data_IF_101200891573
#
_entry.id   IF_101200891573
#
_cell.length_a   1.000
_cell.length_b   1.000
_cell.length_c   1.000
_cell.angle_alpha   90.00
_cell.angle_beta   90.00
_cell.angle_gamma   90.00
#
_symmetry.space_group_name_H-M   'P 1'
#
loop_
_entity.id
_entity.type
_entity.pdbx_description
1 polymer ?
#
# COMPACT_ATOMS: atom_id res chain seq x y z
N UNK A 1 -8.36 1.46 -39.59
CA UNK A 1 -8.53 0.31 -38.70
C UNK A 1 -8.26 1.03 -37.68
N UNK A 2 -9.30 1.11 -36.19
CA UNK A 2 -10.05 1.74 -35.16
C UNK A 2 -9.21 0.39 -34.18
N UNK A 3 -7.97 0.32 -33.82
CA UNK A 3 -7.38 -0.07 -32.46
C UNK A 3 -8.42 0.12 -31.55
N UNK A 4 -9.02 -1.02 -31.25
CA UNK A 4 -9.88 -1.22 -29.97
C UNK A 4 -9.15 -0.82 -28.26
N UNK A 5 -9.06 0.50 -28.32
CA UNK A 5 -9.00 0.38 -27.09
C UNK A 5 -9.42 -0.46 -25.73
N UNK A 6 -8.23 -0.72 -24.60
CA UNK A 6 -8.83 -1.78 -23.46
C UNK A 6 -8.63 -1.14 -22.11
N UNK A 7 -8.86 0.00 -22.25
CA UNK A 7 -9.05 0.11 -20.85
C UNK A 7 -10.00 -0.74 -20.11
N UNK A 8 -9.88 -1.39 -19.40
CA UNK A 8 -10.98 -2.31 -18.88
C UNK A 8 -11.46 -1.62 -17.51
N UNK A 9 -12.87 -1.26 -17.66
CA UNK A 9 -13.60 -0.29 -16.71
C UNK A 9 -14.41 -1.58 -15.92
N UNK A 10 -14.38 -1.93 -15.38
CA UNK A 10 -15.19 -2.28 -14.28
C UNK A 10 -15.79 -1.98 -13.04
N UNK A 11 -16.91 -2.30 -12.61
CA UNK A 11 -18.39 -1.60 -11.53
C UNK A 11 -17.83 -2.92 -10.75
N UNK A 12 -17.98 -2.83 -9.52
CA UNK A 12 -17.85 -3.47 -7.96
C UNK A 12 -18.63 -3.10 -7.18
N UNK A 13 -19.11 -4.02 -6.01
CA UNK A 13 -20.09 -3.13 -5.38
C UNK A 13 -19.20 -4.45 -3.50
N UNK A 14 -18.30 -3.19 -3.06
CA UNK A 14 -17.76 -3.51 -1.40
C UNK A 14 -17.79 -3.00 -0.11
N UNK A 15 -18.93 -3.52 0.53
CA UNK A 15 -19.24 -2.86 2.10
C UNK A 15 -20.19 -1.64 1.64
N UNK A 16 -20.87 -2.00 0.90
CA UNK A 16 -22.14 -0.87 0.65
C UNK A 16 -21.35 0.50 -0.23
N UNK A 17 -20.19 -0.15 -0.92
CA UNK A 17 -19.95 1.12 -2.09
C UNK A 17 -19.41 0.21 -3.22
N UNK A 18 -19.90 1.36 -3.80
CA UNK A 18 -19.29 1.10 -5.50
C UNK A 18 -18.08 1.80 -5.34
N UNK A 19 -17.16 1.14 -6.21
CA UNK A 19 -16.09 1.31 -6.55
C UNK A 19 -15.62 0.63 -8.02
N UNK A 20 -15.41 1.68 -8.81
CA UNK A 20 -14.72 1.44 -10.44
C UNK A 20 -13.36 1.37 -10.48
N UNK A 21 -13.22 0.16 -11.26
CA UNK A 21 -11.53 -0.06 -11.18
C UNK A 21 -11.21 0.01 -12.61
N UNK A 22 -10.34 0.69 -12.93
CA UNK A 22 -10.05 1.29 -14.42
C UNK A 22 -8.56 0.21 -14.58
N UNK A 23 -8.48 -0.44 -15.40
CA UNK A 23 -7.12 -1.44 -15.45
C UNK A 23 -6.20 -0.66 -16.62
N UNK A 24 -4.75 -0.14 -15.94
CA UNK A 24 -3.88 1.04 -16.74
C UNK A 24 -2.78 -0.31 -17.61
N UNK A 25 -2.73 -0.13 -18.60
CA UNK A 25 -1.32 -0.55 -18.85
C UNK A 25 -0.41 -0.39 -17.91
N UNK A 26 0.65 -1.63 -18.28
CA UNK A 26 1.69 -0.93 -16.89
C UNK A 26 2.98 -1.01 -18.02
N UNK A 27 3.14 -1.15 -18.99
CA UNK A 27 4.44 -0.82 -20.31
C UNK A 27 3.98 0.47 -20.72
N UNK A 28 5.48 1.06 -20.48
CA UNK A 28 5.60 2.39 -21.14
C UNK A 28 5.07 3.06 -22.37
N UNK A 29 4.89 2.18 -23.22
CA UNK A 29 4.92 2.68 -24.26
C UNK A 29 3.42 2.96 -24.50
N UNK A 30 2.47 3.03 -23.45
CA UNK A 30 0.99 3.25 -23.44
C UNK A 30 1.16 4.26 -22.17
N UNK A 31 2.38 4.90 -21.94
CA UNK A 31 1.96 6.16 -20.99
C UNK A 31 0.82 7.40 -21.28
N UNK A 32 0.35 7.58 -22.84
CA UNK A 32 -0.61 8.53 -22.95
C UNK A 32 -1.77 7.82 -22.00
N UNK A 33 -2.16 6.56 -22.46
CA UNK A 33 -3.41 6.07 -21.88
C UNK A 33 -3.74 6.15 -20.27
N UNK A 34 -2.44 5.74 -19.99
CA UNK A 34 -2.40 6.06 -18.25
C UNK A 34 -2.54 7.61 -17.80
N UNK A 35 -1.95 8.49 -18.30
CA UNK A 35 -1.68 10.04 -18.47
C UNK A 35 -3.98 10.31 -18.57
N UNK A 36 -4.05 9.89 -19.41
CA UNK A 36 -5.83 9.88 -19.57
C UNK A 36 -6.65 9.36 -18.61
N UNK A 37 -6.13 8.12 -17.75
CA UNK A 37 -6.90 7.42 -16.99
C UNK A 37 -6.43 7.93 -15.25
N UNK A 38 -5.66 8.49 -15.14
CA UNK A 38 -5.08 9.67 -14.09
C UNK A 38 -5.68 11.29 -13.82
N UNK A 39 -6.21 11.60 -14.89
CA UNK A 39 -7.21 12.65 -14.93
C UNK A 39 -8.54 12.50 -14.64
N UNK A 40 -9.28 11.10 -14.59
CA UNK A 40 -10.56 11.07 -14.41
C UNK A 40 -10.71 10.10 -12.89
N UNK A 41 -9.50 9.57 -12.36
CA UNK A 41 -9.43 9.04 -11.26
C UNK A 41 -9.66 9.67 -9.79
N UNK A 42 -9.90 8.98 -8.80
CA UNK A 42 -10.32 9.82 -7.37
C UNK A 42 -9.00 9.35 -6.57
N UNK A 43 -8.24 7.98 -7.18
CA UNK A 43 -7.09 7.95 -6.65
C UNK A 43 -6.70 6.46 -7.35
N UNK A 44 -5.07 5.84 -6.79
CA UNK A 44 -4.58 4.60 -7.64
C UNK A 44 -4.03 3.72 -6.20
N UNK A 45 -3.73 2.99 -6.90
CA UNK A 45 -3.27 1.35 -6.18
C UNK A 45 -1.49 1.24 -6.98
N UNK A 46 -0.62 1.43 -6.61
CA UNK A 46 0.61 1.53 -7.01
C UNK A 46 0.79 0.37 -6.63
N UNK A 47 1.28 -0.86 -7.37
CA UNK A 47 1.26 -2.20 -7.39
C UNK A 47 3.34 -2.82 -8.03
N UNK A 48 3.92 -3.06 -6.90
CA UNK A 48 5.33 -3.22 -6.95
C UNK A 48 5.60 -4.61 -6.69
N UNK A 49 6.48 -5.18 -7.18
CA UNK A 49 7.04 -6.59 -7.29
C UNK A 49 7.69 -6.69 -5.57
N UNK A 50 7.30 -7.78 -5.29
CA UNK A 50 8.12 -7.72 -3.66
C UNK A 50 10.02 -7.62 -3.75
N UNK A 51 10.63 -8.24 -4.46
CA UNK A 51 11.97 -8.47 -4.99
C UNK A 51 12.14 -7.05 -5.75
N UNK A 52 12.02 -6.65 -6.74
CA UNK A 52 12.22 -5.29 -7.94
C UNK A 52 12.07 -4.35 -7.22
N UNK A 53 11.32 -4.19 -6.48
CA UNK A 53 10.55 -2.69 -6.22
C UNK A 53 10.21 -2.04 -6.83
N UNK A 54 10.64 -0.40 -6.73
CA UNK A 54 10.34 0.64 -7.95
C UNK A 54 11.13 0.09 -8.80
N UNK A 55 11.01 0.35 -10.72
CA UNK A 55 11.61 0.26 -11.37
C UNK A 55 11.89 1.36 -12.52
N UNK A 56 12.07 1.61 -13.32
CA UNK A 56 12.61 2.91 -14.49
C UNK A 56 10.68 2.99 -14.61
N UNK A 57 10.06 1.51 -15.05
CA UNK A 57 8.87 2.23 -15.31
C UNK A 57 7.59 2.50 -14.20
N UNK A 58 7.69 2.18 -13.79
CA UNK A 58 7.27 2.90 -12.23
C UNK A 58 7.63 4.60 -12.05
N UNK A 59 8.63 5.21 -11.88
CA UNK A 59 8.59 6.64 -12.15
C UNK A 59 7.79 7.05 -12.98
N UNK A 60 7.79 6.91 -14.29
CA UNK A 60 7.37 7.04 -15.30
C UNK A 60 5.69 7.65 -14.50
N UNK A 61 5.03 6.68 -14.13
CA UNK A 61 3.68 6.24 -13.60
C UNK A 61 3.44 7.47 -13.02
N UNK A 62 4.42 7.15 -11.43
CA UNK A 62 4.74 7.51 -10.10
C UNK A 62 4.61 9.09 -10.52
N UNK A 63 5.47 9.92 -11.57
CA UNK A 63 5.60 11.34 -11.47
C UNK A 63 4.35 11.59 -12.36
N UNK A 64 3.72 10.84 -13.43
CA UNK A 64 2.02 11.05 -13.80
C UNK A 64 1.39 11.38 -12.69
N UNK A 65 0.85 10.44 -12.11
CA UNK A 65 0.25 10.76 -10.85
C UNK A 65 0.62 11.72 -10.10
N UNK A 66 1.57 12.36 -9.44
CA UNK A 66 2.29 13.35 -8.98
C UNK A 66 1.49 14.43 -9.44
N UNK A 67 1.85 14.55 -10.72
CA UNK A 67 1.66 16.14 -11.55
C UNK A 67 0.04 16.25 -11.29
N UNK A 68 -1.05 15.24 -11.66
CA UNK A 68 -2.44 14.86 -11.16
C UNK A 68 -2.44 15.20 -9.76
N UNK A 69 -1.91 15.01 -8.85
CA UNK A 69 -2.09 14.75 -7.69
C UNK A 69 -3.28 13.98 -7.03
N UNK A 70 -2.92 12.81 -7.68
CA UNK A 70 -3.63 11.72 -7.68
C UNK A 70 -3.38 10.93 -6.22
N UNK A 71 -4.18 10.83 -5.37
CA UNK A 71 -3.63 9.91 -4.14
C UNK A 71 -3.73 8.81 -4.13
N UNK A 72 -2.94 7.85 -3.34
CA UNK A 72 -2.16 7.08 -3.92
C UNK A 72 -1.80 5.67 -2.48
N UNK A 73 -2.25 4.05 -2.61
CA UNK A 73 -1.75 3.05 -2.12
C UNK A 73 -0.66 2.41 -2.72
N UNK A 74 0.26 1.76 -2.57
CA UNK A 74 0.67 0.58 -2.76
C UNK A 74 1.33 -0.54 -2.37
N UNK A 75 0.85 -1.31 -2.91
CA UNK A 75 0.60 -2.61 -2.26
C UNK A 75 1.82 -3.14 -2.76
N UNK A 76 2.30 -4.31 -2.18
CA UNK A 76 3.40 -4.83 -2.38
C UNK A 76 3.12 -5.98 -2.86
N UNK A 77 3.28 -6.60 -3.62
CA UNK A 77 2.98 -8.01 -4.40
C UNK A 77 3.88 -8.88 -4.66
N UNK A 78 3.50 -10.20 -4.31
CA UNK A 78 4.31 -11.66 -5.17
C UNK A 78 5.51 -12.25 -3.87
N UNK A 79 4.36 -11.77 -2.49
CA UNK A 79 5.73 -12.08 -1.05
C UNK A 79 6.16 -13.33 -1.46
N UNK A 80 5.84 -14.20 -1.78
CA UNK A 80 6.00 -15.87 -1.98
C UNK A 80 6.83 -15.91 -3.05
N UNK A 81 7.40 -15.17 -3.56
CA UNK A 81 8.75 -15.51 -4.35
C UNK A 81 10.18 -15.19 -3.82
N UNK A 82 11.04 -16.21 -4.29
CA UNK A 82 12.33 -16.21 -3.85
C UNK A 82 12.95 -14.92 -4.31
N UNK A 83 13.42 -14.13 -3.39
CA UNK A 83 14.25 -12.89 -2.87
C UNK A 83 13.18 -11.83 -2.99
N UNK A 84 11.97 -12.21 -2.34
CA UNK A 84 10.98 -10.93 -1.96
C UNK A 84 11.26 -10.11 -0.58
N UNK A 85 11.29 -9.11 -0.83
CA UNK A 85 11.21 -8.27 0.91
C UNK A 85 10.89 -7.01 0.47
N UNK A 86 10.03 -6.68 1.17
CA UNK A 86 8.90 -6.28 1.79
C UNK A 86 9.55 -4.37 1.74
N UNK A 87 10.35 -4.71 2.91
CA UNK A 87 11.30 -3.68 3.45
C UNK A 87 12.06 -2.95 2.56
N UNK A 88 12.40 -3.55 1.59
CA UNK A 88 13.28 -3.27 -0.02
C UNK A 88 13.03 -2.04 -0.78
N UNK A 89 11.73 -3.05 -0.86
CA UNK A 89 10.02 -2.25 -1.98
C UNK A 89 9.95 -1.32 -1.06
N UNK A 90 9.61 -1.66 -0.07
CA UNK A 90 9.41 0.13 0.79
C UNK A 90 10.17 1.01 0.99
N UNK A 91 11.35 0.94 1.13
CA UNK A 91 12.38 1.77 1.21
C UNK A 91 12.75 2.45 -0.39
N UNK A 92 12.29 1.59 -1.45
CA UNK A 92 12.81 2.04 -2.81
C UNK A 92 11.78 3.06 -3.41
N UNK A 93 10.83 3.13 -2.66
CA UNK A 93 9.43 3.88 -2.64
C UNK A 93 10.08 5.10 -2.45
N UNK A 94 10.74 5.09 -1.43
CA UNK A 94 11.61 6.93 -1.02
C UNK A 94 12.93 7.44 -1.43
N UNK A 95 13.68 6.54 -1.98
CA UNK A 95 15.07 6.24 -2.37
C UNK A 95 14.69 6.56 -3.55
N UNK A 96 13.54 6.34 -5.00
CA UNK A 96 13.54 6.60 -6.34
C UNK A 96 12.56 7.16 -6.50
N UNK A 97 11.76 7.43 -5.64
CA UNK A 97 10.40 8.48 -6.10
C UNK A 97 10.12 9.05 -5.08
N UNK A 98 11.35 9.54 -4.45
CA UNK A 98 10.95 10.47 -3.54
C UNK A 98 9.43 10.09 -2.28
N UNK A 99 8.86 8.91 -2.27
CA UNK A 99 7.23 9.34 -1.79
C UNK A 99 7.96 8.96 -0.40
N UNK A 100 6.83 9.84 0.51
CA UNK A 100 6.78 9.41 2.21
C UNK A 100 6.04 8.11 2.38
N UNK A 101 6.47 6.92 1.53
CA UNK A 101 5.67 5.60 2.05
C UNK A 101 6.31 4.72 3.56
N UNK A 102 5.28 4.48 4.19
CA UNK A 102 4.99 4.27 5.62
C UNK A 102 4.41 2.89 5.31
N UNK A 103 4.70 2.04 6.29
CA UNK A 103 3.59 0.55 6.39
C UNK A 103 2.73 0.86 6.90
N UNK A 104 1.46 0.53 6.46
CA UNK A 104 0.62 0.25 7.00
C UNK A 104 -0.21 -1.03 8.10
N UNK A 105 0.80 -2.16 7.19
CA UNK A 105 1.04 -3.80 7.38
C UNK A 105 2.74 -3.95 7.26
N UNK A 106 2.87 -5.16 7.95
CA UNK A 106 3.93 -5.77 7.81
C UNK A 106 4.09 -6.92 7.78
N UNK A 107 4.78 -8.21 6.61
CA UNK A 107 4.19 -9.84 6.48
C UNK A 107 4.22 -10.45 7.59
N UNK A 108 4.02 -11.57 7.93
CA UNK A 108 4.39 -12.68 8.61
C UNK A 108 5.01 -13.61 7.47
N UNK A 109 6.56 -13.59 7.99
CA UNK A 109 7.33 -14.84 6.67
C UNK A 109 7.84 -13.68 5.40
N UNK A 110 8.00 -14.09 4.54
CA UNK A 110 8.95 -14.30 3.18
C UNK A 110 8.85 -15.38 2.32
N UNK A 111 8.83 -15.14 1.09
CA UNK A 111 9.23 -16.45 -0.31
C UNK A 111 8.10 -17.10 0.29
N UNK A 112 8.59 -18.86 0.41
CA UNK A 112 7.27 -19.64 1.47
C UNK A 112 6.83 -20.05 2.11
N UNK A 113 7.76 -19.13 3.25
CA UNK A 113 7.08 -18.92 4.64
C UNK A 113 5.76 -17.87 4.44
N UNK A 114 5.52 -16.67 3.75
CA UNK A 114 4.87 -15.88 3.45
C UNK A 114 3.21 -16.49 3.77
N UNK A 115 3.11 -16.05 5.16
CA UNK A 115 1.36 -16.60 5.60
C UNK A 115 0.56 -15.67 5.72
N UNK A 116 1.13 -14.62 5.81
CA UNK A 116 0.07 -13.77 6.92
C UNK A 116 0.50 -12.01 7.05
N UNK A 117 0.02 -11.31 7.83
CA UNK A 117 0.09 -9.95 7.77
C UNK A 117 -0.41 -9.46 9.25
N UNK A 118 0.70 -8.47 9.90
CA UNK A 118 0.26 -7.57 10.85
C UNK A 118 0.14 -6.12 10.57
N UNK A 119 -1.59 -6.20 11.24
CA UNK A 119 -2.14 -4.50 10.65
C UNK A 119 -1.57 -3.76 11.66
N UNK A 120 -0.59 -2.67 11.45
CA UNK A 120 -0.18 -2.14 12.36
C UNK A 120 -0.86 -1.04 13.30
N UNK A 121 -2.23 -0.48 12.53
CA UNK A 121 -3.22 0.52 12.89
C UNK A 121 -4.24 -0.37 13.89
N UNK A 122 -4.48 -1.50 13.89
CA UNK A 122 -5.43 -2.08 14.68
C UNK A 122 -4.27 -3.33 16.15
N UNK A 123 -2.69 -3.20 15.42
CA UNK A 123 -2.00 -4.45 16.05
C UNK A 123 -2.73 -5.24 15.99
N UNK A 124 -2.95 -6.02 14.94
CA UNK A 124 -3.26 -7.29 15.28
C UNK A 124 -2.60 -8.05 14.05
N UNK A 125 -2.31 -9.73 14.23
CA UNK A 125 -2.00 -10.29 13.11
C UNK A 125 -3.20 -11.41 12.63
N UNK A 126 -2.88 -11.52 11.63
CA UNK A 126 -3.61 -12.51 10.66
C UNK A 126 -2.78 -13.52 9.79
N UNK A 127 -3.16 -14.47 10.23
CA UNK A 127 -2.95 -15.86 9.11
C UNK A 127 -3.57 -16.87 8.26
N UNK A 128 -3.69 -16.51 6.70
CA UNK A 128 -4.15 -17.07 5.55
C UNK A 128 -3.83 -18.38 5.37
N UNK A 129 -5.02 -19.60 5.55
CA UNK A 129 -4.97 -20.56 4.86
C UNK A 129 -4.68 -21.07 3.64
N UNK A 130 -4.02 -20.17 2.61
CA UNK A 130 -3.64 -20.43 1.37
C UNK A 130 -4.60 -21.00 0.24
N UNK A 131 -6.31 -20.77 1.01
CA UNK A 131 -6.94 -21.64 -0.24
C UNK A 131 -7.26 -20.57 -0.93
N UNK A 132 -8.77 -20.67 -2.20
CA UNK A 132 -9.04 -19.52 -2.49
C UNK A 132 -9.82 -18.43 -2.29
N UNK A 133 -10.66 -19.17 -1.01
CA UNK A 133 -11.32 -18.16 0.16
C UNK A 133 -10.90 -17.40 0.62
N UNK A 134 -9.34 -17.95 1.02
CA UNK A 134 -8.46 -16.71 1.54
C UNK A 134 -9.65 -16.50 3.08
N UNK A 135 -9.23 -17.31 4.05
CA UNK A 135 -9.93 -17.11 5.52
C UNK A 135 -9.04 -16.76 6.30
N UNK A 136 -8.77 -15.72 6.28
CA UNK A 136 -8.15 -14.49 7.69
C UNK A 136 -8.80 -15.31 9.02
N UNK A 137 -7.53 -15.81 9.48
CA UNK A 137 -7.26 -16.01 10.97
C UNK A 137 -6.88 -15.28 11.87
N UNK A 138 -7.61 -14.59 12.65
CA UNK A 138 -6.48 -13.80 13.93
C UNK A 138 -6.12 -14.56 14.83
N UNK A 139 -4.79 -14.29 14.95
CA UNK A 139 -3.36 -14.62 16.00
C UNK A 139 -2.80 -13.80 16.71
N UNK A 140 -2.34 -14.16 17.45
CA UNK A 140 -0.96 -12.83 18.03
C UNK A 140 0.04 -12.77 17.66
N UNK A 141 0.48 -12.04 17.44
CA UNK A 141 1.50 -10.98 16.69
C UNK A 141 2.70 -12.33 17.10
N UNK A 142 3.50 -12.98 16.25
CA UNK A 142 4.65 -13.73 16.12
C UNK A 142 5.57 -12.74 17.66
N UNK A 143 5.96 -13.50 18.39
CA UNK A 143 7.04 -12.85 19.70
C UNK A 143 8.27 -12.15 18.75
N UNK A 144 8.69 -12.96 17.31
CA UNK A 144 9.91 -12.10 16.38
C UNK A 144 9.09 -11.09 15.89
N UNK A 145 8.41 -11.16 15.95
CA UNK A 145 7.67 -9.53 15.19
C UNK A 145 7.27 -8.44 15.80
N UNK A 146 6.85 -8.88 16.92
CA UNK A 146 6.72 -7.80 17.99
C UNK A 146 6.78 -6.86 18.03
N UNK A 147 8.32 -6.52 18.84
CA UNK A 147 9.48 -5.49 18.39
C UNK A 147 9.42 -4.33 17.14
N UNK A 148 9.16 -5.04 16.04
CA UNK A 148 9.25 -4.91 14.75
C UNK A 148 8.22 -3.98 14.45
N UNK A 149 6.86 -4.34 14.91
CA UNK A 149 5.50 -4.15 14.80
C UNK A 149 5.31 -2.89 15.47
N UNK A 150 5.83 -3.10 16.99
CA UNK A 150 5.71 -1.38 17.77
C UNK A 150 6.65 -0.10 17.10
N UNK A 151 7.62 -1.08 16.32
CA UNK A 151 8.94 0.11 15.73
C UNK A 151 7.94 0.50 14.69
N UNK A 152 7.68 -0.55 13.92
CA UNK A 152 7.24 0.20 12.72
C UNK A 152 5.57 0.91 12.50
N UNK A 153 4.60 0.58 13.75
CA UNK A 153 3.52 1.68 14.00
C UNK A 153 4.07 2.92 14.74
N UNK A 154 4.99 2.94 15.10
CA UNK A 154 5.68 4.00 15.85
C UNK A 154 6.11 5.34 14.37
N UNK A 155 6.69 4.65 13.57
CA UNK A 155 7.05 5.01 12.47
C UNK A 155 6.09 5.90 11.53
N UNK A 156 4.64 4.68 11.52
CA UNK A 156 3.37 5.09 10.81
C UNK A 156 2.83 6.42 11.55
N UNK A 157 2.68 6.80 12.82
CA UNK A 157 2.25 7.27 13.68
C UNK A 157 2.72 8.80 13.58
N UNK A 158 4.35 8.80 13.37
CA UNK A 158 5.21 10.08 13.47
C UNK A 158 5.14 10.75 11.95
N UNK A 159 4.87 9.85 10.57
CA UNK A 159 4.41 10.14 9.30
C UNK A 159 3.30 10.42 9.11
N UNK A 160 1.73 10.21 9.85
CA UNK A 160 1.25 10.95 10.05
C UNK A 160 0.61 11.99 10.56
N UNK A 161 1.09 12.12 11.82
CA UNK A 161 1.63 13.46 12.23
C UNK A 161 1.89 14.80 11.88
N UNK A 162 2.66 14.56 11.02
CA UNK A 162 3.38 15.29 10.02
C UNK A 162 2.65 16.23 9.18
N UNK A 163 0.98 15.70 9.05
CA UNK A 163 0.22 16.04 8.08
C UNK A 163 -0.88 16.77 8.70
N UNK A 164 -0.97 16.41 10.47
CA UNK A 164 -2.05 16.95 11.10
C UNK A 164 -1.80 17.75 12.49
N UNK A 165 -1.99 18.81 12.39
CA UNK A 165 -1.16 19.25 13.67
C UNK A 165 -1.54 19.27 15.19
N UNK A 166 -3.02 18.76 15.22
CA UNK A 166 -3.67 18.63 16.37
C UNK A 166 -3.18 16.95 17.24
N UNK A 167 -3.30 16.06 16.14
CA UNK A 167 -3.02 15.14 16.19
C UNK A 167 -1.24 14.56 16.76
N UNK A 168 -0.57 15.90 15.99
CA UNK A 168 1.27 16.23 16.31
C UNK A 168 1.30 16.43 17.58
N UNK A 169 0.47 17.05 18.13
CA UNK A 169 0.76 17.73 19.56
C UNK A 169 0.14 16.89 20.69
N UNK A 170 -0.99 15.92 20.30
CA UNK A 170 -1.17 14.67 21.24
C UNK A 170 0.06 13.69 21.10
N UNK A 171 0.32 13.40 20.11
CA UNK A 171 1.31 12.57 20.04
C UNK A 171 2.81 12.91 20.71
N UNK A 172 3.02 14.21 20.58
CA UNK A 172 4.66 14.63 21.11
C UNK A 172 3.97 14.83 23.01
N UNK A 173 2.72 15.05 23.09
CA UNK A 173 2.66 14.87 24.90
C UNK A 173 2.23 13.52 25.26
N UNK A 174 2.64 12.54 24.15
CA UNK A 174 2.52 10.88 24.69
C UNK A 174 1.43 10.18 24.83
N UNK A 175 0.54 10.95 24.59
CA UNK A 175 -0.78 9.97 23.94
C UNK A 175 -0.49 9.27 22.76
N UNK A 176 -1.26 8.16 23.10
CA UNK A 176 -1.47 7.02 22.35
C UNK A 176 -2.66 7.23 21.24
N UNK A 177 -2.87 7.05 19.95
CA UNK A 177 -3.73 7.31 19.39
C UNK A 177 -4.99 6.34 19.51
N UNK A 178 -6.21 6.63 19.52
CA UNK A 178 -7.30 5.04 18.89
C UNK A 178 -6.78 4.86 17.91
N UNK A 179 -7.45 3.78 17.32
CA UNK A 179 -7.94 3.21 16.18
C UNK A 179 -8.76 4.04 15.27
N UNK A 180 -9.71 4.80 15.63
CA UNK A 180 -10.31 5.39 14.40
C UNK A 180 -9.53 6.46 14.27
N UNK A 181 -9.08 7.41 15.24
CA UNK A 181 -8.58 8.26 15.17
C UNK A 181 -7.10 8.39 14.25
N UNK A 182 -6.62 6.96 14.46
CA UNK A 182 -5.53 6.67 13.53
C UNK A 182 -6.03 6.58 11.72
N UNK A 183 -7.05 5.85 11.91
CA UNK A 183 -7.95 5.54 10.64
C UNK A 183 -8.07 6.94 10.02
N UNK A 184 -8.64 7.89 10.66
CA UNK A 184 -8.69 9.20 10.36
C UNK A 184 -7.78 9.96 9.58
N UNK A 185 -6.49 10.08 10.02
CA UNK A 185 -5.20 10.77 9.66
C UNK A 185 -4.67 10.33 8.65
N UNK A 186 -4.67 8.93 8.16
CA UNK A 186 -4.09 7.88 7.52
C UNK A 186 -4.46 8.74 6.39
N UNK A 187 -5.68 9.07 5.90
CA UNK A 187 -6.36 9.75 4.74
C UNK A 187 -6.06 10.96 3.67
#
# INVERSE_FOLDING_TARGET
>A
MVSLLHQLLQTAFWNGKRINIIDTPGHVDFTVEVERSLRVLDGAVTVLDAQSGVEPQTETVWRQATNYKVPRLVYVNKMDKAGADFFAAVKSVKDRLNGNAVAIQIPIGAEAQFKGLVDLVEMKAFEYDGKPEENAKEIEIPADLVELAKTKRQELIEAVASYDDEFMMQVLEGVEPDVATLKRVIR
#
